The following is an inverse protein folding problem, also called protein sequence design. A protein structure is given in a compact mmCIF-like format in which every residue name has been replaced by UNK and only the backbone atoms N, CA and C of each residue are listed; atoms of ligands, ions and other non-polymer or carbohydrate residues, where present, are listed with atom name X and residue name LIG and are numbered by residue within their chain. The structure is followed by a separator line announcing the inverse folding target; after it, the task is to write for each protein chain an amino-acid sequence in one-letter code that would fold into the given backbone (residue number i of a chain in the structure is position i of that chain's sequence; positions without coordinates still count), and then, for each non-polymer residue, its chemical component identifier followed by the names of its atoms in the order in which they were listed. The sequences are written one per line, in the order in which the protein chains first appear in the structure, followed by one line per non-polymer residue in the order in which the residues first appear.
data_IF_286101314877
#
_entry.id   IF_286101314877
#
_cell.length_a   1.000
_cell.length_b   1.000
_cell.length_c   1.000
_cell.angle_alpha   90.00
_cell.angle_beta   90.00
_cell.angle_gamma   90.00
#
_symmetry.space_group_name_H-M   'P 1'
#
loop_
_entity.id
_entity.type
_entity.pdbx_description
1 polymer ?
#
# COMPACT_ATOMS: atom_id res chain seq x y z
N UNK A 1 -0.04 -14.20 -4.60
CA UNK A 1 -0.54 -13.36 -5.72
C UNK A 1 -0.57 -13.65 -7.02
N UNK A 2 -0.91 -14.50 -8.14
CA UNK A 2 -0.24 -14.59 -9.24
C UNK A 2 -1.51 -13.40 -10.48
N UNK A 3 -0.97 -13.46 -11.73
CA UNK A 3 -1.70 -13.02 -12.94
C UNK A 3 -2.74 -13.52 -13.06
N UNK A 4 -2.85 -14.62 -12.71
CA UNK A 4 -4.29 -16.13 -13.19
C UNK A 4 -5.28 -14.91 -11.68
N UNK A 5 -4.73 -14.86 -10.55
CA UNK A 5 -5.57 -14.74 -9.39
C UNK A 5 -6.16 -13.08 -9.96
N UNK A 6 -5.34 -12.03 -10.28
CA UNK A 6 -5.56 -11.03 -11.25
C UNK A 6 -6.88 -10.85 -11.90
N UNK A 7 -6.48 -11.64 -12.93
CA UNK A 7 -7.62 -11.64 -13.72
C UNK A 7 -9.16 -12.26 -13.22
N UNK A 8 -8.64 -13.31 -12.37
CA UNK A 8 -10.04 -13.75 -11.75
C UNK A 8 -10.57 -12.68 -10.92
N UNK A 9 -10.04 -11.88 -10.04
CA UNK A 9 -10.26 -10.70 -9.54
C UNK A 9 -10.86 -9.37 -10.53
N UNK A 10 -10.58 -9.70 -11.56
CA UNK A 10 -10.97 -8.25 -12.88
C UNK A 10 -10.34 -7.12 -12.46
N UNK A 11 -9.13 -7.24 -11.93
CA UNK A 11 -8.12 -6.34 -11.96
C UNK A 11 -7.95 -5.59 -13.14
N UNK A 12 -7.42 -4.32 -13.49
CA UNK A 12 -7.14 -3.96 -14.74
C UNK A 12 -5.79 -2.77 -14.14
N UNK A 13 -4.65 -2.36 -14.63
CA UNK A 13 -4.13 -1.42 -14.11
C UNK A 13 -4.17 -0.29 -15.76
N UNK A 14 -4.53 0.84 -15.20
CA UNK A 14 -4.24 2.09 -16.37
C UNK A 14 -3.16 2.64 -16.29
N UNK A 15 -2.32 2.60 -16.41
CA UNK A 15 -1.17 3.70 -16.44
C UNK A 15 -1.79 5.19 -16.84
N UNK A 16 -1.24 5.86 -16.27
CA UNK A 16 -1.52 7.61 -15.75
C UNK A 16 -0.42 8.28 -16.08
N UNK A 17 -0.64 9.17 -17.40
CA UNK A 17 0.85 10.14 -17.13
C UNK A 17 0.55 11.39 -16.15
N UNK A 18 -1.06 11.66 -16.16
CA UNK A 18 -1.40 12.55 -15.60
C UNK A 18 -1.53 12.57 -13.87
N UNK A 19 -0.99 12.80 -12.87
CA UNK A 19 -0.58 12.92 -11.42
C UNK A 19 -2.23 12.69 -11.04
N UNK A 20 -3.08 13.98 -11.32
CA UNK A 20 -4.29 14.69 -11.04
C UNK A 20 -5.48 13.77 -11.22
N UNK A 21 -4.99 12.08 -12.19
CA UNK A 21 -6.17 11.54 -12.22
C UNK A 21 -5.86 10.37 -10.93
N UNK A 22 -5.15 10.46 -10.14
CA UNK A 22 -4.39 9.56 -9.24
C UNK A 22 -4.71 10.72 -7.77
N UNK A 23 -4.83 11.78 -7.66
CA UNK A 23 -4.63 12.87 -6.56
C UNK A 23 -5.55 14.26 -7.19
N UNK A 24 -6.60 14.41 -6.77
CA UNK A 24 -7.42 15.31 -7.86
C UNK A 24 -7.40 16.98 -7.54
N UNK A 25 -6.33 17.16 -6.44
CA UNK A 25 -6.46 17.94 -6.05
C UNK A 25 -4.47 19.04 -6.08
N UNK A 26 -4.19 20.04 -6.24
CA UNK A 26 -3.74 20.86 -6.24
C UNK A 26 -2.91 20.57 -5.03
N UNK A 27 -1.63 19.71 -4.88
CA UNK A 27 -0.77 19.60 -3.61
C UNK A 27 -0.25 20.84 -3.06
N UNK A 28 0.00 21.51 -2.76
CA UNK A 28 0.87 22.79 -1.53
C UNK A 28 1.89 22.16 -1.07
N UNK A 29 2.93 21.81 -1.84
CA UNK A 29 4.23 21.55 -1.74
C UNK A 29 4.86 22.15 -0.59
N UNK A 30 4.20 23.89 -0.12
CA UNK A 30 4.89 24.45 0.06
C UNK A 30 5.56 23.96 1.37
N UNK A 31 4.54 23.47 2.80
CA UNK A 31 5.48 22.77 3.98
C UNK A 31 6.36 21.79 3.34
N UNK A 32 6.39 21.13 2.37
CA UNK A 32 7.41 20.00 1.94
C UNK A 32 8.19 20.42 1.04
N UNK A 33 8.95 21.17 0.94
CA UNK A 33 9.73 22.22 -0.26
C UNK A 33 11.17 21.04 -0.17
N UNK A 34 11.68 20.67 1.03
CA UNK A 34 12.64 19.66 1.79
C UNK A 34 12.70 18.91 0.97
N UNK A 35 11.42 18.42 1.10
CA UNK A 35 11.54 16.95 -0.38
C UNK A 35 12.04 16.95 -1.92
N UNK A 36 12.19 18.52 -2.21
CA UNK A 36 12.10 18.70 -3.30
C UNK A 36 13.65 19.03 -4.01
N UNK A 37 14.68 18.17 -3.76
CA UNK A 37 15.51 17.81 -3.76
C UNK A 37 16.23 18.67 -5.62
N UNK A 38 16.37 19.75 -5.84
CA UNK A 38 16.55 19.78 -7.33
C UNK A 38 18.25 20.23 -7.34
N UNK A 39 18.32 19.87 -8.84
CA UNK A 39 19.77 20.07 -9.32
C UNK A 39 20.76 18.92 -8.91
N UNK A 40 20.16 17.81 -8.36
CA UNK A 40 21.11 16.83 -7.58
C UNK A 40 20.34 15.93 -8.95
N UNK A 41 20.81 14.58 -9.16
CA UNK A 41 20.76 13.13 -9.79
C UNK A 41 21.47 12.38 -8.56
N UNK A 42 21.33 11.20 -9.18
CA UNK A 42 21.59 9.81 -8.56
C UNK A 42 23.49 10.22 -8.44
N UNK A 43 24.84 10.64 -9.27
CA UNK A 43 26.17 11.01 -8.99
C UNK A 43 26.15 11.60 -7.91
N UNK A 44 25.34 12.76 -8.14
CA UNK A 44 25.58 14.52 -7.53
C UNK A 44 25.60 13.42 -6.00
N UNK A 45 23.87 13.01 -5.69
CA UNK A 45 23.68 12.24 -4.64
C UNK A 45 25.27 11.55 -3.70
N UNK A 46 25.76 10.46 -4.40
CA UNK A 46 26.58 10.04 -3.86
C UNK A 46 28.33 11.08 -3.96
N UNK A 47 28.53 11.95 -4.65
CA UNK A 47 29.72 12.60 -4.40
C UNK A 47 29.39 13.76 -3.66
N UNK A 48 28.39 14.34 -3.00
CA UNK A 48 28.39 15.48 -2.25
C UNK A 48 28.91 15.79 -0.96
N UNK A 49 29.99 16.77 -0.71
CA UNK A 49 30.47 17.15 0.62
C UNK A 49 28.92 17.62 1.51
N UNK A 50 28.26 16.89 1.76
CA UNK A 50 26.86 17.45 2.94
C UNK A 50 27.69 18.43 3.83
N UNK A 51 28.41 18.83 4.84
CA UNK A 51 29.18 19.33 5.64
C UNK A 51 29.11 20.62 5.42
N UNK A 52 29.99 20.90 3.85
CA UNK A 52 30.51 22.35 3.65
C UNK A 52 29.46 22.93 2.73
N UNK A 53 28.27 21.88 2.13
CA UNK A 53 27.41 22.26 1.00
C UNK A 53 26.19 23.29 1.93
N UNK A 54 26.31 24.58 1.01
CA UNK A 54 25.11 25.14 1.51
C UNK A 54 24.00 25.39 0.79
N UNK A 55 24.24 24.99 -0.12
CA UNK A 55 22.78 24.80 -0.92
C UNK A 55 21.39 24.15 -0.47
N UNK A 56 21.66 23.22 0.81
CA UNK A 56 20.81 22.70 0.84
C UNK A 56 20.54 22.31 2.82
N UNK A 57 19.18 22.76 3.07
CA UNK A 57 19.04 23.30 4.57
C UNK A 57 19.02 21.72 5.74
N UNK A 58 18.91 22.11 6.49
CA UNK A 58 19.05 20.79 7.71
C UNK A 58 18.26 19.64 7.10
N UNK A 59 16.97 19.56 6.58
CA UNK A 59 16.23 18.62 6.76
C UNK A 59 16.40 17.75 4.96
N UNK A 60 16.70 18.88 4.26
CA UNK A 60 17.37 18.74 2.46
C UNK A 60 18.38 17.30 3.11
N UNK A 61 19.78 17.90 3.96
CA UNK A 61 20.50 17.22 4.48
C UNK A 61 20.67 15.68 4.54
N UNK A 62 19.60 15.74 5.85
CA UNK A 62 19.15 14.90 6.39
C UNK A 62 18.43 13.54 5.34
N UNK A 63 17.82 14.39 4.06
CA UNK A 63 16.79 13.20 3.36
C UNK A 63 18.41 12.70 2.51
N UNK A 64 19.06 13.54 1.81
CA UNK A 64 20.36 12.92 0.72
C UNK A 64 20.93 11.99 1.69
N UNK A 65 20.88 12.17 3.26
CA UNK A 65 22.17 11.03 3.84
C UNK A 65 21.55 9.67 3.68
N UNK A 66 20.25 9.82 4.11
CA UNK A 66 19.22 8.57 3.94
C UNK A 66 18.95 7.89 2.59
N UNK A 67 18.51 8.59 1.43
CA UNK A 67 18.98 8.08 -0.25
C UNK A 67 20.63 7.81 -0.42
N UNK A 68 21.92 8.41 -0.06
CA UNK A 68 23.10 8.21 -0.20
C UNK A 68 23.15 6.59 0.86
N UNK A 69 23.08 6.87 1.31
CA UNK A 69 22.57 5.42 2.35
C UNK A 69 21.93 4.30 1.82
N UNK A 70 20.84 4.53 1.18
CA UNK A 70 20.35 2.63 0.21
C UNK A 70 20.96 3.10 -0.55
N UNK A 71 21.33 3.81 -1.58
CA UNK A 71 22.26 3.91 -3.01
C UNK A 71 23.47 3.22 -2.32
N UNK A 72 24.46 3.26 -1.86
CA UNK A 72 25.66 2.80 -1.18
C UNK A 72 25.11 1.05 -0.86
N UNK A 73 23.99 0.77 -0.11
CA UNK A 73 23.75 -0.57 0.10
C UNK A 73 22.97 -1.45 -1.33
N UNK A 74 23.13 -0.71 -2.53
CA UNK A 74 22.51 -1.67 -3.28
C UNK A 74 23.42 -2.75 -3.67
N UNK A 75 23.28 -4.17 -3.61
CA UNK A 75 24.00 -5.34 -3.89
C UNK A 75 25.08 -5.95 -2.49
N UNK A 76 24.49 -5.08 -1.23
CA UNK A 76 25.40 -5.73 -0.37
C UNK A 76 24.24 -6.92 0.56
N UNK A 77 24.47 -7.36 1.42
CA UNK A 77 23.68 -8.72 2.17
C UNK A 77 22.45 -8.05 2.36
N UNK A 78 21.35 -9.59 1.61
CA UNK A 78 20.49 -9.27 1.99
C UNK A 78 19.34 -8.87 3.01
N UNK A 79 18.10 -8.22 3.11
CA UNK A 79 17.78 -7.36 4.35
C UNK A 79 18.63 -6.28 4.58
N UNK A 80 19.22 -5.34 4.01
CA UNK A 80 20.29 -4.36 4.79
C UNK A 80 19.98 -2.77 4.08
N UNK A 81 19.57 -3.27 2.51
CA UNK A 81 18.63 -2.63 1.49
C UNK A 81 17.24 -2.20 2.32
N UNK A 82 16.84 -3.52 2.44
CA UNK A 82 15.23 -3.44 2.97
C UNK A 82 15.00 -2.17 4.08
N UNK A 83 16.01 -2.45 5.31
CA UNK A 83 15.90 -1.66 6.43
C UNK A 83 15.74 -0.32 6.36
N UNK A 84 16.95 -0.21 5.45
CA UNK A 84 16.69 1.61 5.18
C UNK A 84 16.03 2.21 4.15
N UNK A 85 15.48 1.27 3.43
CA UNK A 85 14.01 1.67 2.82
C UNK A 85 12.82 1.85 3.57
N UNK A 86 12.88 0.70 4.24
CA UNK A 86 11.66 1.08 5.56
C UNK A 86 11.82 2.33 6.22
N UNK A 87 13.37 2.83 6.70
CA UNK A 87 13.15 4.10 7.50
C UNK A 87 12.94 4.62 7.03
N UNK A 88 13.58 5.14 5.88
CA UNK A 88 13.19 6.57 4.63
C UNK A 88 11.55 6.69 4.47
N UNK A 89 10.97 5.36 4.14
CA UNK A 89 9.26 5.47 4.21
C UNK A 89 8.72 6.37 5.64
N UNK A 90 9.12 5.70 7.02
CA UNK A 90 8.78 5.61 8.06
C UNK A 90 8.89 7.69 8.25
N UNK A 91 9.73 7.52 8.07
CA UNK A 91 10.89 9.32 8.14
C UNK A 91 9.80 10.40 6.93
N UNK A 92 9.51 9.44 5.76
CA UNK A 92 8.96 10.25 4.97
C UNK A 92 7.40 10.30 5.60
N UNK A 93 6.58 9.75 5.65
CA UNK A 93 5.37 9.52 6.15
C UNK A 93 5.00 10.29 7.90
N UNK A 94 6.20 10.10 8.47
CA UNK A 94 6.17 10.97 9.60
C UNK A 94 6.51 12.42 9.59
N UNK A 95 7.15 13.15 8.33
CA UNK A 95 7.52 14.04 8.03
C UNK A 95 6.44 15.22 7.03
N UNK A 96 5.64 14.08 6.55
CA UNK A 96 4.51 14.80 6.09
C UNK A 96 3.57 14.70 6.95
N UNK A 97 3.15 14.76 8.08
CA UNK A 97 2.37 14.34 9.16
C UNK A 97 1.35 13.27 9.06
N UNK A 98 1.84 12.39 8.03
CA UNK A 98 0.96 10.63 8.51
C UNK A 98 0.95 10.12 9.58
N UNK A 99 1.27 10.15 10.52
CA UNK A 99 1.63 10.06 11.72
C UNK A 99 1.08 11.17 12.91
N UNK A 100 -0.26 11.94 12.82
CA UNK A 100 -0.64 13.02 13.69
C UNK A 100 -2.11 12.79 13.56
N UNK A 101 -3.01 13.18 14.63
CA UNK A 101 -4.13 12.97 14.46
C UNK A 101 -4.69 14.09 13.46
N UNK A 102 -5.94 13.56 12.22
CA UNK A 102 -6.14 12.66 12.72
C UNK A 102 -6.19 11.04 11.87
N UNK A 103 -4.91 11.47 11.39
CA UNK A 103 -3.96 10.07 11.07
C UNK A 103 -2.87 9.14 11.95
N UNK A 104 -2.89 7.98 11.58
CA UNK A 104 -1.97 7.08 12.39
C UNK A 104 -1.28 6.18 11.52
N UNK A 105 0.27 6.01 11.63
CA UNK A 105 0.85 4.82 10.61
C UNK A 105 1.11 3.92 11.53
N UNK A 106 0.75 2.58 11.51
CA UNK A 106 0.68 1.13 11.53
C UNK A 106 1.86 0.51 10.66
N UNK A 107 3.19 -0.38 11.25
CA UNK A 107 4.23 -0.95 10.53
C UNK A 107 3.51 -2.31 10.60
N UNK A 108 4.22 -3.00 9.51
CA UNK A 108 3.62 -4.22 9.66
C UNK A 108 2.53 -5.06 9.95
N UNK A 109 1.05 -4.33 10.12
CA UNK A 109 -0.29 -4.39 10.10
C UNK A 109 -0.78 -5.82 9.60
N UNK A 110 -1.16 -6.70 10.60
CA UNK A 110 -2.68 -7.75 9.96
C UNK A 110 -3.51 -7.87 9.43
N UNK A 111 -3.79 -7.64 8.71
CA UNK A 111 -5.57 -7.38 8.10
C UNK A 111 -5.77 -8.75 7.34
N UNK A 112 -7.28 -9.75 8.37
CA UNK A 112 -7.57 -10.52 8.19
C UNK A 112 -9.14 -10.38 7.21
N UNK A 113 -9.02 -10.82 5.98
CA UNK A 113 -10.60 -10.77 5.37
C UNK A 113 -11.34 -12.56 5.03
N UNK A 114 -12.05 -12.94 5.66
CA UNK A 114 -13.03 -13.73 5.34
C UNK A 114 -13.76 -14.15 4.16
N UNK A 115 -13.29 -14.67 2.93
CA UNK A 115 -13.93 -15.02 1.29
C UNK A 115 -14.50 -15.98 1.74
N UNK A 116 -15.20 -16.74 2.64
CA UNK A 116 -16.69 -17.65 2.62
C UNK A 116 -15.35 -19.37 2.61
N UNK A 117 -16.99 -19.90 3.35
CA UNK A 117 -16.21 -21.73 3.55
C UNK A 117 -15.37 -21.74 4.42
N UNK A 118 -15.11 -20.72 5.19
CA UNK A 118 -13.90 -20.68 6.55
C UNK A 118 -12.37 -20.67 5.48
N UNK A 119 -12.49 -20.04 4.50
CA UNK A 119 -10.97 -19.58 3.77
C UNK A 119 -10.70 -18.31 4.19
N UNK A 120 -9.84 -18.13 4.75
CA UNK A 120 -9.35 -16.45 5.27
C UNK A 120 -8.08 -16.25 4.10
N UNK A 121 -7.83 -14.83 4.04
CA UNK A 121 -6.67 -14.01 3.24
C UNK A 121 -6.64 -13.21 4.29
N UNK A 122 -4.96 -13.44 4.73
CA UNK A 122 -4.22 -12.52 5.73
C UNK A 122 -3.39 -11.88 4.47
N UNK A 123 -3.14 -10.38 4.83
CA UNK A 123 -2.31 -9.03 4.37
C UNK A 123 -1.75 -9.13 5.65
N UNK A 124 -0.54 -8.54 5.21
CA UNK A 124 0.93 -7.83 5.91
C UNK A 124 1.78 -6.95 5.46
N UNK A 125 1.36 -5.50 4.87
CA UNK A 125 1.55 -4.58 4.22
C UNK A 125 2.73 -3.84 5.18
N UNK A 126 3.45 -3.46 4.66
CA UNK A 126 4.99 -2.87 5.35
C UNK A 126 4.46 -2.01 5.88
N UNK A 127 3.62 -1.09 5.24
CA UNK A 127 2.71 0.31 6.41
C UNK A 127 1.69 0.37 6.37
N UNK A 128 0.83 0.82 6.87
CA UNK A 128 -0.78 1.38 6.45
C UNK A 128 -1.29 2.61 7.32
N UNK A 129 -0.85 4.09 6.39
CA UNK A 129 -1.82 5.05 7.09
C UNK A 129 -3.23 4.63 7.15
N UNK A 130 -4.37 4.90 8.37
CA UNK A 130 -5.39 4.73 8.76
C UNK A 130 -6.07 6.14 9.35
N UNK A 131 -7.23 6.38 8.83
CA UNK A 131 -8.05 7.39 9.43
C UNK A 131 -9.21 6.93 9.19
N UNK A 132 -9.61 6.64 9.97
CA UNK A 132 -11.30 6.14 10.68
C UNK A 132 -10.99 4.50 9.60
N UNK A 133 -10.29 4.16 9.33
CA UNK A 133 -10.06 2.61 8.48
C UNK A 133 -8.86 3.13 7.23
N UNK A 134 -8.21 2.03 6.90
CA UNK A 134 -7.09 1.67 6.05
C UNK A 134 -7.18 3.08 4.51
N UNK A 135 -6.48 4.16 4.48
CA UNK A 135 -6.46 5.05 3.38
C UNK A 135 -5.18 5.12 2.22
N UNK A 136 -3.63 4.61 3.24
CA UNK A 136 -3.22 4.22 2.04
C UNK A 136 -2.12 3.07 2.70
N UNK A 137 -2.10 2.45 1.37
CA UNK A 137 -1.53 1.13 1.76
C UNK A 137 0.18 1.06 1.21
N UNK A 138 1.18 0.57 2.08
CA UNK A 138 2.69 0.44 1.27
C UNK A 138 3.08 -0.51 1.38
N UNK A 139 3.37 -0.88 0.31
CA UNK A 139 4.27 -1.94 0.13
C UNK A 139 5.63 -2.16 -0.36
N UNK A 140 6.49 -2.21 0.50
CA UNK A 140 8.23 -2.22 0.36
C UNK A 140 8.79 -3.46 -0.43
N UNK A 141 8.88 -3.24 -1.74
CA UNK A 141 9.12 -4.14 -2.46
C UNK A 141 10.56 -4.64 -1.95
N UNK A 142 10.88 -5.47 -0.94
CA UNK A 142 12.04 -5.61 -0.41
C UNK A 142 13.03 -6.85 -1.18
N UNK A 143 12.87 -6.86 -2.77
CA UNK A 143 13.63 -7.85 -3.62
C UNK A 143 13.44 -7.06 -4.72
N UNK A 144 14.81 -6.64 -5.21
CA UNK A 144 14.65 -6.21 -6.79
C UNK A 144 14.32 -8.01 -7.81
N UNK A 145 14.73 -8.44 -7.05
CA UNK A 145 14.80 -10.34 -7.38
C UNK A 145 13.08 -10.13 -7.82
N UNK A 146 12.09 -9.69 -6.84
CA UNK A 146 10.85 -9.91 -7.29
C UNK A 146 10.32 -8.94 -8.24
N UNK A 147 11.09 -8.18 -8.36
CA UNK A 147 10.68 -6.96 -9.50
C UNK A 147 11.09 -7.50 -10.82
N UNK A 148 10.05 -8.47 -11.11
CA UNK A 148 10.17 -8.76 -12.38
C UNK A 148 8.88 -8.82 -13.29
N UNK A 149 9.05 -9.12 -14.82
CA UNK A 149 7.94 -9.21 -15.42
C UNK A 149 6.98 -10.39 -14.99
N UNK A 150 6.83 -11.23 -14.68
CA UNK A 150 6.24 -12.83 -14.48
C UNK A 150 5.49 -12.65 -13.43
N UNK A 151 6.12 -11.71 -12.23
CA UNK A 151 5.18 -11.15 -11.12
C UNK A 151 4.34 -9.43 -11.51
N UNK A 152 4.00 -9.31 -12.43
CA UNK A 152 4.27 -7.82 -12.77
C UNK A 152 4.93 -6.91 -12.30
N UNK A 153 6.33 -6.87 -11.43
CA UNK A 153 7.08 -6.24 -10.50
C UNK A 153 6.61 -6.18 -9.56
N UNK A 154 5.69 -7.10 -8.91
CA UNK A 154 5.36 -6.76 -7.36
C UNK A 154 3.67 -6.43 -7.72
N UNK A 155 3.24 -5.64 -8.31
CA UNK A 155 2.08 -4.80 -8.17
C UNK A 155 0.91 -6.06 -7.76
N UNK A 156 0.69 -7.36 -7.90
CA UNK A 156 0.46 -8.44 -7.67
C UNK A 156 -0.11 -8.25 -6.38
N UNK A 157 0.97 -8.22 -5.44
CA UNK A 157 1.19 -8.29 -4.11
C UNK A 157 0.70 -6.88 -3.35
N UNK A 158 0.81 -5.44 -4.01
CA UNK A 158 0.33 -4.73 -3.68
C UNK A 158 -1.29 -4.57 -3.76
N UNK A 159 -1.76 -5.15 -4.91
CA UNK A 159 -3.26 -5.28 -5.09
C UNK A 159 -4.28 -6.13 -4.00
N UNK A 160 -3.52 -7.16 -3.82
CA UNK A 160 -3.81 -8.08 -3.08
C UNK A 160 -4.43 -7.43 -1.22
N UNK A 161 -2.96 -6.63 -1.09
CA UNK A 161 -2.77 -6.08 0.32
C UNK A 161 -4.05 -4.70 0.49
N UNK A 162 -4.25 -4.04 -0.62
CA UNK A 162 -5.08 -3.04 -1.01
C UNK A 162 -6.40 -3.43 -0.95
N UNK A 163 -6.88 -4.32 -1.70
CA UNK A 163 -8.11 -5.34 -1.39
C UNK A 163 -8.53 -5.97 -0.11
N UNK A 164 -7.23 -6.88 0.12
CA UNK A 164 -7.57 -7.24 2.15
C UNK A 164 -7.66 -6.02 3.15
N UNK A 165 -7.01 -4.83 3.00
CA UNK A 165 -6.80 -4.30 4.03
C UNK A 165 -8.31 -3.20 3.78
N UNK A 166 -8.63 -2.95 2.66
CA UNK A 166 -9.81 -2.53 2.37
C UNK A 166 -10.77 -2.95 3.16
N UNK A 167 -11.12 -4.12 2.61
CA UNK A 167 -12.11 -5.04 3.11
C UNK A 167 -12.31 -5.20 4.58
N UNK A 168 -11.43 -5.74 4.77
CA UNK A 168 -10.62 -5.66 6.77
C UNK A 168 -10.71 -4.77 7.20
N UNK A 169 -10.56 -3.56 7.60
CA UNK A 169 -10.37 -1.93 7.82
C UNK A 169 -11.36 -0.85 7.81
N UNK A 170 -12.32 -0.99 6.66
CA UNK A 170 -13.30 -0.06 6.78
C UNK A 170 -14.53 -0.59 6.68
N UNK A 171 -15.47 0.19 7.06
CA UNK A 171 -16.65 -0.13 7.25
C UNK A 171 -17.72 0.06 5.71
N UNK A 172 -18.29 -1.55 5.13
CA UNK A 172 -18.44 -1.79 4.14
C UNK A 172 -19.64 -0.74 3.69
N UNK A 173 -19.43 0.07 3.85
CA UNK A 173 -20.78 0.80 3.67
C UNK A 173 -20.35 2.05 1.89
N UNK A 174 -20.87 1.81 1.00
CA UNK A 174 -20.44 2.32 -0.23
C UNK A 174 -19.34 1.65 -0.99
N UNK A 175 -18.68 2.82 -1.70
CA UNK A 175 -17.57 2.34 -2.68
C UNK A 175 -16.40 2.81 -1.88
N UNK A 176 -15.04 1.87 -1.23
CA UNK A 176 -14.61 2.03 -0.83
C UNK A 176 -12.51 2.46 -1.66
N UNK A 177 -13.01 4.21 -1.72
CA UNK A 177 -11.10 4.52 -2.21
C UNK A 177 -9.75 4.77 -1.27
N UNK A 178 -9.48 3.63 -2.25
CA UNK A 178 -7.97 3.51 -1.26
C UNK A 178 -6.50 3.91 -2.36
N UNK A 179 -5.60 3.81 -1.56
CA UNK A 179 -4.13 4.23 -2.33
C UNK A 179 -3.01 3.14 -1.94
N UNK A 180 -2.28 3.49 -2.98
CA UNK A 180 -1.00 2.41 -2.76
C UNK A 180 -0.48 3.16 -3.20
N UNK A 181 1.47 2.54 -2.30
CA UNK A 181 2.23 3.47 -2.49
C UNK A 181 3.32 1.57 -2.80
N UNK A 182 3.73 1.86 -3.92
CA UNK A 182 4.92 0.96 -3.71
C UNK A 182 6.25 1.30 -4.10
N UNK A 183 7.45 0.88 -2.91
CA UNK A 183 8.55 1.70 -2.39
C UNK A 183 9.80 0.00 -3.42
N UNK A 184 10.66 0.54 -3.54
CA UNK A 184 11.93 -0.32 -4.24
C UNK A 184 13.51 0.94 -4.10
N UNK A 185 13.83 0.19 -3.08
CA UNK A 185 15.08 1.29 -2.34
C UNK A 185 14.61 2.99 -2.58
N UNK A 186 14.66 3.70 -3.73
CA UNK A 186 14.56 4.97 -3.80
C UNK A 186 13.07 5.42 -4.81
N UNK A 187 12.85 4.70 -5.36
CA UNK A 187 11.56 4.19 -6.83
C UNK A 187 10.22 4.37 -5.70
N UNK A 188 9.63 5.06 -6.34
CA UNK A 188 7.95 4.99 -5.57
C UNK A 188 7.08 5.25 -6.90
N UNK A 189 5.99 4.29 -6.59
CA UNK A 189 5.34 4.04 -7.79
C UNK A 189 3.59 4.34 -6.89
N UNK A 190 2.83 5.11 -7.33
CA UNK A 190 1.64 5.61 -6.78
C UNK A 190 0.12 4.85 -7.26
N UNK A 191 -0.69 4.68 -6.99
CA UNK A 191 -1.74 3.71 -6.79
C UNK A 191 -3.11 4.14 -6.72
N UNK A 192 -4.09 4.40 -7.38
CA UNK A 192 -5.37 5.17 -6.82
C UNK A 192 -6.55 3.32 -7.11
N UNK A 193 -7.53 3.18 -6.42
CA UNK A 193 -8.40 2.32 -6.68
C UNK A 193 -9.68 2.86 -6.18
N UNK A 194 -10.81 2.39 -6.45
CA UNK A 194 -12.20 2.19 -5.72
C UNK A 194 -12.63 0.53 -5.59
N UNK A 195 -12.97 0.36 -4.78
CA UNK A 195 -13.11 -1.28 -4.37
C UNK A 195 -14.95 -0.70 -4.67
N UNK A 196 -15.78 -0.80 -5.88
CA UNK A 196 -17.12 -0.95 -5.70
C UNK A 196 -17.46 -1.72 -4.69
N UNK A 197 -18.61 -1.35 -4.14
CA UNK A 197 -19.56 -1.48 -2.98
C UNK A 197 -20.11 -3.27 -4.11
N UNK A 198 -20.84 -2.75 -5.04
CA UNK A 198 -21.37 -4.40 -5.73
C UNK A 198 -20.22 -5.21 -5.45
N UNK A 199 -18.87 -4.78 -5.87
CA UNK A 199 -17.69 -5.64 -6.11
C UNK A 199 -17.82 -6.56 -4.61
N UNK A 200 -17.41 -6.26 -3.53
CA UNK A 200 -16.98 -6.74 -2.14
C UNK A 200 -18.50 -7.79 -2.19
N UNK A 201 -19.67 -7.13 -1.92
CA UNK A 201 -20.76 -7.56 -1.90
C UNK A 201 -20.91 -9.52 -2.73
N UNK A 202 -20.40 -9.33 -4.23
CA UNK A 202 -20.32 -10.58 -4.84
C UNK A 202 -19.40 -11.46 -4.50
N UNK A 203 -17.93 -10.23 -3.83
CA UNK A 203 -16.72 -11.51 -3.57
C UNK A 203 -17.17 -12.40 -2.29
N UNK A 204 -17.97 -11.52 -1.70
CA UNK A 204 -18.45 -12.42 -0.06
C UNK A 204 -20.09 -13.00 -0.53
N UNK A 205 -19.93 -13.44 -1.97
CA UNK A 205 -21.18 -14.25 -1.83
C UNK A 205 -22.23 -14.98 -0.69
N UNK A 206 -22.97 -14.38 -0.24
CA UNK A 206 -24.32 -14.14 1.26
C UNK A 206 -25.19 -15.25 0.23
N UNK A 207 -25.05 -15.17 -1.25
CA UNK A 207 -25.97 -16.35 -1.70
C UNK A 207 -26.07 -17.31 -0.98
N UNK A 208 -25.04 -18.14 -0.79
CA UNK A 208 -25.54 -19.33 -0.29
C UNK A 208 -25.37 -19.48 1.50
N UNK A 209 -24.59 -18.48 2.48
CA UNK A 209 -25.33 -18.67 3.61
C UNK A 209 -26.59 -17.93 3.63
N UNK A 210 -27.49 -17.10 2.86
CA UNK A 210 -28.79 -16.86 2.95
C UNK A 210 -29.61 -18.54 2.18
N UNK A 211 -29.49 -19.00 1.47
CA UNK A 211 -29.89 -20.05 0.96
C UNK A 211 -29.77 -21.52 2.02
N UNK A 212 -28.66 -21.83 2.74
CA UNK A 212 -28.31 -22.66 3.90
C UNK A 212 -28.94 -22.42 4.70
N UNK A 213 -29.42 -20.88 5.43
CA UNK A 213 -29.62 -20.88 6.51
C UNK A 213 -31.34 -20.66 6.26
N UNK A 214 -31.46 -20.39 5.01
CA UNK A 214 -33.46 -20.63 5.10
C UNK A 214 -33.92 -21.95 4.96
N UNK A 215 -32.69 -23.06 4.77
CA UNK A 215 -33.42 -24.37 4.23
C UNK A 215 -32.81 -25.42 5.94
N UNK A 216 -31.72 -24.60 6.75
CA UNK A 216 -31.88 -24.89 8.05
C UNK A 216 -33.55 -24.80 8.52
N UNK A 217 -33.76 -23.52 8.79
CA UNK A 217 -34.65 -22.93 9.55
C UNK A 217 -36.11 -23.63 9.04
N UNK A 218 -35.97 -24.21 7.74
CA UNK A 218 -37.18 -25.10 7.38
C UNK A 218 -37.18 -26.75 7.85
N UNK A 219 -36.19 -27.16 7.75
CA UNK A 219 -35.79 -28.33 8.46
C UNK A 219 -36.19 -28.38 9.85
N UNK A 220 -35.84 -27.31 10.66
CA UNK A 220 -36.16 -27.41 12.46
C UNK A 220 -37.33 -27.20 12.36
N UNK A 221 -38.51 -26.30 11.60
CA UNK A 221 -39.97 -26.49 11.69
C UNK A 221 -40.05 -27.32 11.34
N UNK A 222 -39.93 -28.56 10.37
CA UNK A 222 -40.40 -29.66 10.68
C UNK A 222 -40.17 -30.82 11.67
N UNK A 223 -38.99 -31.04 12.19
CA UNK A 223 -38.67 -31.84 12.90
C UNK A 223 -39.06 -31.32 14.55
N UNK A 224 -39.65 -29.97 14.61
CA UNK A 224 -40.77 -29.61 15.93
C UNK A 224 -41.91 -29.56 15.62
N UNK A 225 -42.56 -30.32 14.92
CA UNK A 225 -43.96 -31.07 14.25
C UNK A 225 -44.43 -31.94 14.22
N UNK A 226 -43.68 -33.26 14.64
CA UNK A 226 -43.32 -34.35 14.86
C UNK A 226 -43.09 -34.78 16.54
#
# INVERSE_FOLDING_TARGET
MTGADIKALKIRYIGVEDISLVFPKAIDIGPYKYLHLRGIDAEGLLSLDLKNDIRFDIREKGLILKLRRIMETRGTAIGTEDSKTSDLVADLLTGMGWNTFPFSVSRDPAYKFDIGLGNEVISVPGYVVEKDGPVLIVNEDKRIKNANRIWQWGEYRLTAEMIVCGLAGNRLEGDIPLHGMRVIGTQFTFYHTIIAEKYYLNLGSRKEKMENKKISDIRRQRDSRE
#
